data_IF_273668648362
#
_entry.id   IF_273668648362
#
_cell.length_a   1.000
_cell.length_b   1.000
_cell.length_c   1.000
_cell.angle_alpha   90.00
_cell.angle_beta   90.00
_cell.angle_gamma   90.00
#
_symmetry.space_group_name_H-M   'P 1'
#
loop_
_entity.id
_entity.type
_entity.pdbx_description
1 polymer ?
#
# COMPACT_ATOMS: atom_id res chain seq x y z
N UNK A 1 -6.24 -8.74 -23.71
CA UNK A 1 -7.30 -7.91 -23.03
C UNK A 1 -8.81 -8.62 -22.71
N UNK A 2 -9.07 -9.19 -21.77
CA UNK A 2 -10.18 -10.26 -21.72
C UNK A 2 -11.69 -9.22 -21.54
N UNK A 3 -12.34 -10.09 -22.99
CA UNK A 3 -13.83 -8.54 -22.93
C UNK A 3 -14.59 -9.48 -21.44
N UNK A 4 -15.31 -9.23 -20.92
CA UNK A 4 -16.12 -9.51 -20.18
C UNK A 4 -17.30 -9.26 -20.78
N UNK A 5 -18.68 -10.27 -21.00
CA UNK A 5 -19.20 -9.99 -21.31
C UNK A 5 -20.76 -10.01 -20.04
N UNK A 6 -21.35 -8.51 -20.09
CA UNK A 6 -21.69 -8.08 -19.18
C UNK A 6 -23.20 -8.62 -19.07
N UNK A 7 -23.95 -9.45 -20.07
CA UNK A 7 -25.11 -9.96 -19.91
C UNK A 7 -25.17 -10.78 -18.51
N UNK A 8 -25.82 -10.30 -17.39
CA UNK A 8 -26.11 -10.82 -16.24
C UNK A 8 -25.81 -10.02 -15.16
N UNK A 9 -25.41 -8.46 -14.84
CA UNK A 9 -24.93 -8.21 -13.91
C UNK A 9 -25.83 -7.11 -13.84
N UNK A 10 -26.85 -6.62 -13.00
CA UNK A 10 -27.55 -5.49 -13.16
C UNK A 10 -26.79 -4.03 -12.55
N UNK A 11 -25.25 -4.59 -11.94
CA UNK A 11 -24.99 -3.38 -11.96
C UNK A 11 -23.41 -2.96 -11.73
N UNK A 12 -22.58 -2.13 -11.86
CA UNK A 12 -21.08 -2.60 -12.05
C UNK A 12 -20.72 -1.23 -11.09
N UNK A 13 -19.75 -1.27 -10.00
CA UNK A 13 -18.72 -0.76 -9.01
C UNK A 13 -17.63 -0.52 -10.03
N UNK A 14 -16.98 0.73 -10.49
CA UNK A 14 -15.93 0.65 -10.83
C UNK A 14 -15.01 1.75 -9.93
N UNK A 15 -13.98 1.06 -9.14
CA UNK A 15 -13.02 2.03 -8.35
C UNK A 15 -12.19 3.61 -9.41
N UNK A 16 -12.17 4.53 -8.88
CA UNK A 16 -11.51 5.43 -9.18
C UNK A 16 -9.87 4.97 -10.09
N UNK A 17 -9.06 4.63 -9.10
CA UNK A 17 -7.75 4.41 -8.87
C UNK A 17 -7.39 3.78 -10.00
N UNK A 18 -6.24 3.74 -10.56
CA UNK A 18 -6.47 3.18 -11.71
C UNK A 18 -7.03 2.13 -12.79
N UNK A 19 -8.62 2.81 -12.98
CA UNK A 19 -9.59 1.77 -13.73
C UNK A 19 -10.22 3.45 -14.69
N UNK A 20 -10.49 4.36 -14.21
CA UNK A 20 -10.72 5.76 -14.64
C UNK A 20 -9.27 6.15 -14.74
N UNK A 21 -8.91 6.92 -13.98
CA UNK A 21 -7.16 7.46 -13.89
C UNK A 21 -6.23 6.85 -13.87
N UNK A 22 -5.34 6.98 -14.02
CA UNK A 22 -4.07 6.63 -14.15
C UNK A 22 -3.49 6.85 -12.79
N UNK A 23 -3.70 6.83 -11.46
CA UNK A 23 -3.44 7.19 -10.26
C UNK A 23 -2.95 6.10 -9.50
N UNK A 24 -2.89 5.00 -9.88
CA UNK A 24 -2.28 3.48 -9.59
C UNK A 24 -0.43 4.10 -8.98
N UNK A 25 0.04 4.77 -10.72
CA UNK A 25 1.49 4.51 -10.44
C UNK A 25 1.83 5.41 -9.35
N UNK A 26 0.99 6.71 -9.39
CA UNK A 26 1.29 8.30 -8.40
C UNK A 26 1.43 7.10 -6.81
N UNK A 27 0.37 6.61 -6.37
CA UNK A 27 0.01 5.98 -5.22
C UNK A 27 1.19 5.01 -4.53
N UNK A 28 1.51 4.17 -6.01
CA UNK A 28 2.47 3.08 -5.67
C UNK A 28 3.71 4.43 -5.39
N UNK A 29 3.97 5.13 -5.84
CA UNK A 29 5.74 5.58 -5.70
C UNK A 29 5.46 6.44 -4.65
N UNK A 30 4.40 7.15 -4.54
CA UNK A 30 4.41 7.57 -2.90
C UNK A 30 4.79 6.41 -1.32
N UNK A 31 3.60 5.44 -2.02
CA UNK A 31 4.10 4.11 -0.75
C UNK A 31 5.65 3.71 -0.39
N UNK A 32 6.27 3.56 -2.01
CA UNK A 32 7.30 3.13 -2.34
C UNK A 32 8.47 3.86 -1.89
N UNK A 33 8.66 5.15 -1.37
CA UNK A 33 9.49 6.08 -0.73
C UNK A 33 9.04 5.71 0.85
N UNK A 34 7.86 5.58 1.22
CA UNK A 34 7.77 5.59 2.48
C UNK A 34 8.13 4.15 2.76
N UNK A 35 7.91 3.27 2.65
CA UNK A 35 8.27 1.93 2.39
C UNK A 35 9.75 1.64 2.41
N UNK A 36 10.42 2.01 1.50
CA UNK A 36 12.00 1.30 1.08
C UNK A 36 13.04 2.63 2.29
N UNK A 37 12.15 3.81 2.14
CA UNK A 37 13.35 4.73 3.77
C UNK A 37 13.09 3.66 5.09
N UNK A 38 11.79 3.02 5.04
CA UNK A 38 11.75 2.31 6.42
C UNK A 38 12.47 0.92 6.35
N UNK A 39 12.40 0.32 5.33
CA UNK A 39 13.20 -0.88 5.27
C UNK A 39 14.59 -0.58 5.39
N UNK A 40 14.95 0.82 4.60
CA UNK A 40 16.42 1.03 4.45
C UNK A 40 17.03 0.68 5.82
N UNK A 41 15.94 1.38 6.77
CA UNK A 41 16.45 1.47 8.30
C UNK A 41 16.46 0.33 9.09
N UNK A 42 15.32 -0.70 8.89
CA UNK A 42 14.89 -2.11 8.94
C UNK A 42 16.03 -3.09 9.01
N UNK A 43 16.02 -3.38 7.58
CA UNK A 43 16.77 -4.41 6.41
C UNK A 43 18.59 -4.26 6.45
N UNK A 44 18.94 -2.96 6.11
CA UNK A 44 20.19 -2.52 5.94
C UNK A 44 20.12 -2.47 4.72
N UNK A 45 21.51 -2.41 4.44
CA UNK A 45 21.92 -2.05 2.94
C UNK A 45 21.51 -3.20 1.81
N UNK A 46 20.97 -4.52 2.20
CA UNK A 46 20.25 -5.37 1.49
C UNK A 46 18.86 -5.41 1.21
N UNK A 47 18.30 -4.74 2.38
CA UNK A 47 16.53 -4.19 1.95
C UNK A 47 15.83 -4.75 0.62
N UNK A 48 15.24 -5.43 0.41
CA UNK A 48 14.10 -5.90 -0.83
C UNK A 48 13.48 -4.30 -1.19
N UNK A 49 13.48 -3.12 -2.09
CA UNK A 49 12.62 -2.50 -2.44
C UNK A 49 11.02 -2.89 -2.41
N UNK A 50 10.45 -2.34 -2.41
CA UNK A 50 9.12 -1.91 -2.52
C UNK A 50 8.48 -1.76 -4.35
N UNK A 51 7.98 -2.60 -4.44
CA UNK A 51 7.25 -2.66 -5.98
C UNK A 51 6.06 -2.59 -6.48
N UNK A 52 5.62 -2.16 -7.56
CA UNK A 52 4.65 -2.25 -7.87
C UNK A 52 3.77 -3.72 -7.54
N UNK A 53 4.18 -4.23 -7.79
CA UNK A 53 3.83 -5.80 -7.76
C UNK A 53 3.47 -5.72 -5.90
N UNK A 54 3.89 -5.14 -5.58
CA UNK A 54 3.51 -5.12 -3.60
C UNK A 54 2.71 -4.39 -3.25
N UNK A 55 2.66 -3.38 -4.11
CA UNK A 55 1.39 -1.94 -3.82
C UNK A 55 0.25 -2.91 -4.33
N UNK A 56 -0.24 -3.96 -5.76
CA UNK A 56 -1.29 -4.10 -6.29
C UNK A 56 -1.99 -4.87 -5.31
N UNK A 57 -0.50 -6.19 -4.66
CA UNK A 57 -1.27 -6.79 -4.07
C UNK A 57 -1.44 -6.80 -2.24
N UNK A 58 -0.93 -6.14 -1.65
CA UNK A 58 -0.82 -5.71 -0.34
C UNK A 58 -1.52 -4.05 0.05
N UNK A 59 -1.57 -3.41 -1.20
CA UNK A 59 -1.74 -2.40 -0.71
C UNK A 59 -3.16 -1.29 -1.16
N UNK A 60 -3.21 -1.92 -2.29
CA UNK A 60 -3.90 -1.15 -3.66
C UNK A 60 -5.56 -1.51 -2.90
N UNK A 61 -6.52 -0.77 -2.81
CA UNK A 61 -7.97 -1.02 -2.24
C UNK A 61 -8.01 -1.16 -1.03
N UNK A 62 -7.08 -1.23 -0.38
CA UNK A 62 -7.43 -1.69 1.16
C UNK A 62 -7.17 -0.10 2.02
N UNK A 63 -7.69 -0.10 3.12
CA UNK A 63 -7.58 0.84 3.82
C UNK A 63 -6.22 1.34 4.00
N UNK A 64 -5.53 2.71 4.24
CA UNK A 64 -4.40 2.63 4.50
C UNK A 64 -3.47 2.19 5.73
N UNK A 65 -4.19 1.78 7.16
CA UNK A 65 -2.99 1.22 8.07
C UNK A 65 -3.50 -0.29 7.60
N UNK A 66 -4.50 -0.40 7.17
CA UNK A 66 -4.75 -1.58 6.76
C UNK A 66 -3.51 -2.09 5.41
N UNK A 67 -3.57 -1.49 4.68
CA UNK A 67 -2.22 -1.83 3.58
C UNK A 67 -0.82 -1.68 4.27
N UNK A 68 -0.46 -0.83 4.76
CA UNK A 68 0.86 -0.85 5.66
C UNK A 68 0.78 -2.39 6.35
N UNK A 69 0.02 -2.54 7.58
CA UNK A 69 -0.07 -3.75 8.11
C UNK A 69 -0.10 -4.98 7.24
N UNK A 70 -0.74 -5.20 6.42
CA UNK A 70 -1.03 -6.13 4.98
C UNK A 70 0.78 -6.40 4.33
N UNK A 71 1.16 -5.10 3.85
CA UNK A 71 2.23 -5.14 3.18
C UNK A 71 4.09 -5.78 4.50
N UNK A 72 3.90 -4.99 5.49
CA UNK A 72 4.88 -5.38 6.15
C UNK A 72 4.80 -6.74 7.11
N UNK A 73 4.00 -7.53 7.33
CA UNK A 73 3.34 -9.01 7.26
C UNK A 73 3.86 -10.08 6.29
N UNK A 74 3.89 -9.28 5.19
CA UNK A 74 4.34 -9.91 3.91
C UNK A 74 5.93 -10.22 3.99
N UNK A 75 6.12 -9.00 4.52
CA UNK A 75 8.16 -8.96 5.23
C UNK A 75 8.44 -9.65 6.04
N UNK A 76 7.43 -10.61 6.78
CA UNK A 76 7.27 -10.97 8.02
C UNK A 76 7.65 -10.29 9.45
N UNK A 77 7.37 -8.57 9.26
CA UNK A 77 7.55 -7.31 10.12
C UNK A 77 6.24 -7.16 10.62
N UNK A 78 6.29 -7.09 12.04
CA UNK A 78 5.37 -6.95 13.10
C UNK A 78 5.75 -5.87 13.91
N UNK A 79 4.80 -4.21 13.18
CA UNK A 79 5.10 -3.53 14.27
C UNK A 79 3.92 -2.98 15.02
N UNK A 80 4.27 -2.09 15.99
CA UNK A 80 2.69 -2.08 16.67
C UNK A 80 2.09 -1.07 16.06
N UNK A 81 0.60 -1.17 16.49
CA UNK A 81 -0.14 -0.23 15.91
C UNK A 81 -0.10 0.72 15.47
N UNK A 82 0.29 1.39 17.03
CA UNK A 82 0.33 2.74 17.37
C UNK A 82 -0.94 3.50 17.38
N UNK A 83 -1.22 4.91 17.25
CA UNK A 83 -2.40 6.00 17.17
C UNK A 83 -2.75 6.43 16.10
N UNK A 84 -3.69 6.83 15.58
CA UNK A 84 -4.07 7.07 14.25
C UNK A 84 -3.48 8.91 14.05
N UNK A 85 -3.89 9.47 15.42
CA UNK A 85 -2.68 10.82 15.98
C UNK A 85 -1.18 10.94 16.16
N UNK A 86 -0.46 9.17 15.52
CA UNK A 86 0.73 9.75 16.00
C UNK A 86 1.44 10.21 15.14
N UNK A 87 2.52 11.04 15.63
CA UNK A 87 3.39 11.57 14.58
C UNK A 87 3.92 10.74 13.14
N UNK A 88 4.01 11.27 12.25
CA UNK A 88 4.78 10.67 11.01
C UNK A 88 6.43 9.61 11.25
N UNK A 89 7.13 10.31 12.62
CA UNK A 89 8.52 9.74 13.12
C UNK A 89 7.68 8.09 13.58
N UNK A 90 7.21 8.38 13.76
CA UNK A 90 6.55 6.51 14.59
C UNK A 90 6.73 5.28 14.23
N UNK A 91 7.61 4.66 14.60
CA UNK A 91 7.80 3.23 13.70
C UNK A 91 6.73 2.17 14.12
N UNK A 92 5.01 3.26 13.70
CA UNK A 92 4.08 2.29 14.39
C UNK A 92 3.69 2.17 12.74
N UNK A 93 2.07 1.00 12.62
CA UNK A 93 1.53 0.62 11.44
C UNK A 93 0.80 2.38 10.94
N UNK A 94 -0.04 3.24 12.39
CA UNK A 94 -0.41 4.44 11.99
C UNK A 94 1.19 5.45 11.47
N UNK A 95 2.31 5.51 12.39
CA UNK A 95 3.21 6.34 12.00
C UNK A 95 3.77 6.30 10.11
N UNK A 96 3.58 4.98 9.97
CA UNK A 96 4.60 4.66 8.43
C UNK A 96 3.10 4.97 7.07
N UNK A 97 1.64 5.04 8.00
CA UNK A 97 0.31 5.35 7.55
C UNK A 97 0.40 6.54 6.81
N UNK A 98 1.08 7.57 8.09
CA UNK A 98 0.97 8.96 8.11
C UNK A 98 1.67 9.90 7.01
N UNK A 99 2.87 9.10 7.00
CA UNK A 99 4.11 9.52 6.03
C UNK A 99 3.56 9.62 4.21
N UNK A 100 2.09 9.40 3.86
CA UNK A 100 1.61 9.22 2.58
C UNK A 100 0.90 10.46 2.68
#
# INVERSE_FOLDING_TARGET
METIMIDGFDAAIFDMDGVVTDTAGLHAAVWKEVFDQFLEGFEGKGFKPFTMADYRRYVDGKERYSGVRSFLRSRGIVLEEGKPDDDPGCETVCGLGNRK
#
